data_IF_894491505503
#
_entry.id   IF_894491505503
#
_cell.length_a   1.000
_cell.length_b   1.000
_cell.length_c   1.000
_cell.angle_alpha   90.00
_cell.angle_beta   90.00
_cell.angle_gamma   90.00
#
_symmetry.space_group_name_H-M   'P 1'
#
loop_
_entity.id
_entity.type
_entity.pdbx_description
1 polymer ?
#
# COMPACT_ATOMS: atom_id res chain seq x y z
N UNK A 1 42.67 16.55 -68.36
CA UNK A 1 41.38 17.54 -67.91
C UNK A 1 41.36 16.87 -66.12
N UNK A 2 41.99 17.36 -65.27
CA UNK A 2 41.44 16.66 -63.82
C UNK A 2 40.17 17.69 -63.35
N UNK A 3 38.98 17.05 -62.93
CA UNK A 3 37.97 17.67 -62.51
C UNK A 3 38.64 17.30 -60.90
N UNK A 4 38.21 18.64 -59.86
CA UNK A 4 38.34 18.96 -58.21
C UNK A 4 37.25 18.28 -57.56
N UNK A 5 37.37 17.23 -56.67
CA UNK A 5 36.68 16.42 -55.50
C UNK A 5 36.20 18.04 -54.63
N UNK A 6 34.73 17.93 -54.99
CA UNK A 6 34.40 18.54 -53.51
C UNK A 6 34.15 17.87 -52.47
N UNK A 7 35.18 17.96 -50.88
CA UNK A 7 34.89 17.29 -50.01
C UNK A 7 33.54 18.01 -49.02
N UNK A 8 32.67 17.42 -48.67
CA UNK A 8 31.71 17.33 -47.82
C UNK A 8 31.91 17.89 -46.59
N UNK A 9 32.49 18.74 -46.15
CA UNK A 9 32.37 18.61 -44.44
C UNK A 9 30.98 18.64 -43.79
N UNK A 10 31.28 17.44 -43.28
CA UNK A 10 30.06 17.48 -42.26
C UNK A 10 29.81 17.79 -40.67
N UNK A 11 29.02 18.84 -40.67
CA UNK A 11 28.83 19.84 -39.29
C UNK A 11 28.38 18.26 -38.30
N UNK A 12 28.69 18.04 -37.39
CA UNK A 12 28.10 17.23 -36.24
C UNK A 12 27.67 18.13 -35.34
N UNK A 13 26.44 18.17 -35.52
CA UNK A 13 25.64 19.55 -34.11
C UNK A 13 25.47 18.15 -33.20
N UNK A 14 26.29 18.59 -32.44
CA UNK A 14 26.10 17.47 -30.77
C UNK A 14 25.23 18.25 -30.31
N UNK A 15 23.54 18.11 -30.29
CA UNK A 15 22.70 18.00 -29.37
C UNK A 15 22.92 17.30 -28.07
N UNK A 16 24.19 18.03 -26.65
CA UNK A 16 23.92 17.79 -25.81
C UNK A 16 22.85 18.76 -24.67
N UNK A 17 21.65 18.25 -24.76
CA UNK A 17 20.59 19.25 -24.24
C UNK A 17 19.79 18.28 -23.40
N UNK A 18 20.34 18.54 -22.05
CA UNK A 18 19.53 18.94 -20.75
C UNK A 18 18.92 17.96 -20.46
N UNK A 19 19.25 16.91 -19.98
CA UNK A 19 18.56 16.40 -19.21
C UNK A 19 18.83 16.54 -17.64
N UNK A 20 18.23 17.93 -17.15
CA UNK A 20 18.95 18.30 -15.80
C UNK A 20 17.57 18.58 -15.14
N UNK A 21 17.21 18.17 -14.06
CA UNK A 21 16.66 18.62 -13.01
C UNK A 21 15.18 18.91 -13.14
N UNK A 22 14.25 18.05 -12.82
CA UNK A 22 13.08 17.71 -12.37
C UNK A 22 12.68 17.09 -10.97
N UNK A 23 13.92 16.38 -10.43
CA UNK A 23 14.16 15.81 -9.12
C UNK A 23 13.59 16.77 -7.99
N UNK A 24 13.56 18.19 -8.07
CA UNK A 24 13.75 19.11 -6.92
C UNK A 24 12.12 19.22 -6.66
N UNK A 25 10.90 19.43 -7.61
CA UNK A 25 9.98 19.47 -7.47
C UNK A 25 8.76 18.56 -6.52
N UNK A 26 9.06 17.45 -6.98
CA UNK A 26 8.24 16.03 -6.72
C UNK A 26 8.64 16.11 -4.83
N UNK A 27 10.37 15.88 -4.52
CA UNK A 27 10.97 16.17 -2.95
C UNK A 27 9.76 17.26 -2.24
N UNK A 28 9.62 18.20 -2.77
CA UNK A 28 9.09 19.62 -2.15
C UNK A 28 7.31 19.47 -1.73
N UNK A 29 6.55 18.66 -2.89
CA UNK A 29 5.53 17.94 -2.75
C UNK A 29 5.04 16.81 -1.83
N UNK A 30 5.88 16.16 -1.96
CA UNK A 30 6.01 14.61 -0.77
C UNK A 30 6.33 15.28 0.42
N UNK A 31 6.90 16.29 0.96
CA UNK A 31 7.25 16.71 2.21
C UNK A 31 6.33 17.03 2.79
N UNK A 32 5.71 18.38 1.76
CA UNK A 32 4.30 19.09 2.04
C UNK A 32 3.08 18.52 2.22
N UNK A 33 3.10 17.35 1.60
CA UNK A 33 1.87 16.43 1.51
C UNK A 33 1.78 15.72 2.81
N UNK A 34 3.21 15.23 3.30
CA UNK A 34 3.70 14.48 4.63
C UNK A 34 3.26 15.37 5.76
N UNK A 35 3.62 17.01 5.82
CA UNK A 35 3.27 17.73 6.66
C UNK A 35 1.68 17.99 7.12
N UNK A 36 1.09 18.44 6.21
CA UNK A 36 -0.26 18.12 6.08
C UNK A 36 -1.13 16.37 6.72
N UNK A 37 -0.67 15.67 6.43
CA UNK A 37 -1.01 14.40 6.82
C UNK A 37 -0.83 14.05 8.56
N UNK A 38 0.21 14.06 8.77
CA UNK A 38 1.01 14.46 10.03
C UNK A 38 0.31 15.46 10.61
N UNK A 39 -0.20 16.53 10.67
CA UNK A 39 -1.02 17.53 10.98
C UNK A 39 -2.14 16.74 11.53
N UNK A 40 -2.85 16.33 10.48
CA UNK A 40 -4.46 15.67 10.72
C UNK A 40 -4.43 14.65 11.38
N UNK A 41 -3.11 13.32 11.55
CA UNK A 41 -3.60 12.15 11.70
C UNK A 41 -2.65 12.11 13.18
N UNK A 42 -1.57 12.60 13.32
CA UNK A 42 0.05 12.77 14.15
C UNK A 42 -0.32 13.60 15.74
N UNK A 43 0.14 15.03 14.84
CA UNK A 43 -0.06 16.75 15.56
C UNK A 43 -0.97 16.21 17.03
N UNK A 44 -2.14 15.67 17.23
CA UNK A 44 -2.79 15.33 18.48
C UNK A 44 -1.86 14.61 19.77
N UNK A 45 -0.98 13.62 19.18
CA UNK A 45 -0.58 12.51 19.63
C UNK A 45 1.06 13.56 20.21
N UNK A 46 1.42 13.96 18.92
CA UNK A 46 3.52 13.68 18.73
C UNK A 46 3.35 15.34 19.14
N UNK A 47 2.18 16.21 18.92
CA UNK A 47 2.61 17.41 19.28
C UNK A 47 2.87 17.89 17.72
N UNK A 48 2.61 19.27 17.01
CA UNK A 48 3.17 19.61 15.91
C UNK A 48 4.57 19.57 15.56
N UNK A 49 5.76 19.65 16.83
CA UNK A 49 6.76 20.06 16.06
C UNK A 49 7.42 18.54 15.99
N UNK A 50 6.56 17.63 16.79
CA UNK A 50 7.06 16.50 16.75
C UNK A 50 7.56 16.01 18.06
N UNK A 51 7.43 17.16 19.09
CA UNK A 51 8.37 17.13 20.49
C UNK A 51 8.07 16.27 21.58
N UNK A 52 8.05 15.53 22.52
CA UNK A 52 7.78 15.03 23.77
C UNK A 52 6.48 15.98 24.51
N UNK A 53 5.28 15.51 25.48
CA UNK A 53 4.75 16.55 25.70
C UNK A 53 4.01 17.76 25.24
N UNK A 54 4.18 18.06 23.56
CA UNK A 54 3.53 18.74 22.88
C UNK A 54 1.73 18.13 22.48
N UNK A 55 1.98 17.12 22.70
CA UNK A 55 0.29 16.32 22.47
C UNK A 55 -1.10 16.90 23.09
N UNK A 56 -1.80 17.24 22.32
CA UNK A 56 -3.03 17.44 22.71
C UNK A 56 -3.43 16.16 24.22
N UNK A 57 -3.62 16.99 25.56
CA UNK A 57 -4.28 16.18 26.39
C UNK A 57 -2.79 15.29 27.31
N UNK A 58 -1.27 15.40 26.76
CA UNK A 58 -0.21 14.53 26.96
C UNK A 58 -0.28 14.21 28.43
N UNK A 59 -0.71 14.69 29.38
CA UNK A 59 -1.07 14.51 30.76
C UNK A 59 -1.97 12.89 31.13
N UNK A 60 -3.13 12.64 30.08
CA UNK A 60 -3.70 11.71 30.21
C UNK A 60 -3.97 10.92 29.46
N UNK A 61 -2.94 10.98 28.95
CA UNK A 61 -2.83 9.76 27.63
C UNK A 61 -1.90 8.49 27.82
N UNK A 62 -2.65 7.33 27.86
CA UNK A 62 -1.75 6.33 28.74
C UNK A 62 -0.30 6.01 28.56
N UNK A 63 0.04 5.33 29.19
CA UNK A 63 1.54 4.59 28.75
C UNK A 63 1.98 3.39 27.64
N UNK A 64 2.87 3.53 27.30
CA UNK A 64 3.58 4.23 26.91
C UNK A 64 3.40 5.28 26.19
N UNK A 65 4.14 7.05 26.63
CA UNK A 65 3.74 7.93 25.91
C UNK A 65 4.49 7.90 24.79
N UNK A 66 3.37 8.91 23.72
CA UNK A 66 3.98 9.14 22.48
C UNK A 66 5.47 9.03 22.33
N UNK A 67 6.27 8.83 21.43
CA UNK A 67 7.60 9.17 21.28
C UNK A 67 7.97 10.76 21.00
N UNK A 68 8.74 11.13 21.02
CA UNK A 68 9.87 11.85 21.08
C UNK A 68 10.03 11.97 19.39
N UNK A 69 9.48 12.57 18.43
CA UNK A 69 9.58 12.09 16.61
C UNK A 69 10.97 13.66 16.30
N UNK A 70 11.60 14.33 17.43
CA UNK A 70 12.16 15.32 17.48
C UNK A 70 13.53 15.25 18.08
N UNK A 71 13.49 13.99 18.31
CA UNK A 71 14.83 13.88 19.00
C UNK A 71 16.09 12.89 17.98
N UNK A 72 16.63 13.79 17.67
CA UNK A 72 17.56 13.05 16.78
C UNK A 72 18.55 11.68 16.90
N UNK A 73 18.96 11.48 17.89
CA UNK A 73 19.64 10.42 18.24
C UNK A 73 19.50 9.12 18.34
N UNK A 74 17.58 9.15 19.10
CA UNK A 74 17.29 8.45 18.96
C UNK A 74 16.27 7.93 17.74
N UNK A 75 15.84 9.08 17.23
CA UNK A 75 14.94 8.78 15.72
C UNK A 75 16.36 8.27 14.42
N UNK A 76 17.12 8.77 14.72
CA UNK A 76 18.22 8.18 13.48
C UNK A 76 18.44 7.10 13.81
N UNK A 77 18.28 6.34 14.83
CA UNK A 77 18.56 5.00 15.10
C UNK A 77 17.68 3.77 13.83
N UNK A 78 16.68 4.40 13.54
CA UNK A 78 15.50 3.82 12.89
C UNK A 78 15.36 3.47 11.27
N UNK A 79 15.60 3.03 10.52
CA UNK A 79 15.65 2.90 9.42
C UNK A 79 14.13 3.31 9.16
N UNK A 80 14.00 3.95 7.93
CA UNK A 80 12.53 4.06 7.06
C UNK A 80 11.82 2.96 6.98
N UNK A 81 12.19 1.96 6.97
CA UNK A 81 11.05 0.54 6.37
C UNK A 81 10.06 0.44 8.17
N UNK A 82 11.11 0.50 9.11
CA UNK A 82 10.64 0.71 10.76
C UNK A 82 9.68 1.81 11.12
N UNK A 83 9.80 2.71 10.50
CA UNK A 83 8.96 3.73 10.67
C UNK A 83 7.70 3.82 10.08
N UNK A 84 8.28 2.98 8.76
CA UNK A 84 6.77 2.44 7.81
C UNK A 84 5.97 1.70 8.47
N UNK A 85 6.86 0.81 9.06
CA UNK A 85 6.14 -0.37 9.55
C UNK A 85 5.18 0.11 10.91
N UNK A 86 5.41 0.93 11.70
CA UNK A 86 5.31 1.45 12.57
C UNK A 86 3.77 1.64 12.98
N UNK A 87 3.63 2.76 11.67
CA UNK A 87 2.37 3.50 11.11
C UNK A 87 1.54 2.73 10.19
N UNK A 88 2.05 1.80 9.89
CA UNK A 88 1.22 0.81 8.69
C UNK A 88 1.00 -0.99 9.31
N UNK A 89 1.12 -1.30 10.83
CA UNK A 89 1.21 -2.49 11.36
C UNK A 89 -0.22 -2.73 11.08
N UNK A 90 -0.28 -4.39 11.03
CA UNK A 90 -1.46 -5.19 11.28
C UNK A 90 -2.25 -5.00 12.57
N UNK A 91 -3.59 -4.59 12.98
CA UNK A 91 -3.78 -4.74 14.13
C UNK A 91 -4.34 -5.97 15.02
N UNK A 92 -4.32 -6.80 13.93
CA UNK A 92 -4.27 -8.52 14.32
C UNK A 92 -2.78 -8.87 14.43
N UNK A 93 -2.23 -8.49 13.97
CA UNK A 93 -0.27 -8.95 13.70
C UNK A 93 0.18 -8.48 15.23
N UNK A 94 -0.60 -8.71 15.92
CA UNK A 94 0.15 -8.95 17.32
C UNK A 94 1.24 -10.25 17.84
N UNK A 95 1.53 -11.04 17.01
CA UNK A 95 2.63 -12.24 16.96
C UNK A 95 3.48 -11.94 17.10
N UNK A 96 4.60 -10.67 16.25
CA UNK A 96 6.24 -11.01 16.71
C UNK A 96 7.12 -9.85 17.10
N UNK A 97 6.10 -9.38 18.07
CA UNK A 97 7.31 -9.17 19.81
C UNK A 97 6.90 -8.91 20.66
N UNK A 98 6.89 -10.34 21.51
CA UNK A 98 6.99 -10.51 22.89
C UNK A 98 5.66 -11.36 23.02
N UNK A 99 5.80 -11.93 22.50
CA UNK A 99 4.64 -13.17 22.26
C UNK A 99 4.62 -14.32 23.67
N UNK A 100 3.40 -13.46 24.36
CA UNK A 100 2.55 -14.29 25.23
C UNK A 100 1.03 -14.14 24.59
N UNK A 101 1.21 -15.68 24.92
CA UNK A 101 -0.46 -16.25 24.34
C UNK A 101 -1.29 -15.10 25.03
N UNK A 102 -2.43 -14.82 24.33
CA UNK A 102 -3.73 -14.42 24.83
C UNK A 102 -3.93 -15.06 25.88
N UNK A 103 -3.78 -14.30 27.03
CA UNK A 103 -4.17 -14.87 28.38
C UNK A 103 -5.35 -13.34 28.43
N UNK A 104 -6.36 -13.50 28.94
CA UNK A 104 -7.56 -12.42 28.76
C UNK A 104 -7.51 -10.99 29.43
N UNK A 105 -5.40 -10.79 29.91
CA UNK A 105 -5.76 -9.75 30.80
C UNK A 105 -4.55 -8.94 30.02
N UNK A 106 -3.68 -9.78 29.33
CA UNK A 106 -2.25 -8.97 29.11
C UNK A 106 -1.96 -8.61 27.39
N UNK A 107 -3.45 -8.00 27.02
CA UNK A 107 -3.22 -7.09 25.70
C UNK A 107 -2.71 -5.60 25.66
N UNK A 108 -1.63 -5.61 25.61
CA UNK A 108 -0.88 -4.32 25.44
C UNK A 108 -0.86 -4.02 24.29
N UNK A 109 -1.99 -3.81 23.98
CA UNK A 109 -2.50 -2.99 22.56
C UNK A 109 -1.63 -2.09 22.13
N UNK A 110 -0.67 -1.42 21.15
CA UNK A 110 -0.01 -0.21 21.14
C UNK A 110 -0.97 0.90 21.41
N UNK A 111 -0.75 1.49 22.01
CA UNK A 111 -1.51 3.54 22.11
C UNK A 111 -1.99 4.01 21.14
N UNK A 112 -0.59 3.88 20.06
CA UNK A 112 -0.84 3.95 18.69
C UNK A 112 -1.69 3.78 18.17
N UNK A 113 -2.42 3.96 17.23
CA UNK A 113 -3.09 3.65 16.39
C UNK A 113 -2.65 3.26 15.10
N UNK A 114 -3.14 2.08 14.31
CA UNK A 114 -2.60 2.21 12.88
C UNK A 114 -3.25 2.92 11.56
N UNK A 115 -2.79 3.45 10.98
CA UNK A 115 -3.08 4.29 9.65
C UNK A 115 -3.30 2.85 8.08
N UNK A 116 -2.15 1.78 8.24
CA UNK A 116 -2.86 0.96 7.35
C UNK A 116 -3.96 1.08 6.59
N UNK A 117 -5.35 1.24 6.90
CA UNK A 117 -6.14 0.72 6.52
C UNK A 117 -7.14 2.43 6.49
N UNK A 118 -6.47 3.45 6.45
CA UNK A 118 -6.79 4.96 6.69
C UNK A 118 -6.02 5.38 5.53
N UNK A 119 -5.03 5.01 5.30
CA UNK A 119 -4.19 6.22 4.43
C UNK A 119 -3.64 5.14 3.25
N UNK A 120 -3.51 5.01 2.12
CA UNK A 120 -2.66 4.83 1.21
C UNK A 120 -1.09 4.59 1.33
N UNK A 121 0.02 3.60 1.01
CA UNK A 121 0.98 3.34 0.73
C UNK A 121 1.82 4.76 0.93
N UNK A 122 1.77 5.66 -0.70
CA UNK A 122 2.53 6.63 -0.90
C UNK A 122 2.05 7.61 0.38
N UNK A 123 0.73 7.97 0.90
CA UNK A 123 0.42 8.87 2.05
C UNK A 123 1.09 8.31 3.05
N UNK A 124 1.44 7.28 3.44
CA UNK A 124 2.19 6.48 4.76
C UNK A 124 3.54 6.72 4.64
N UNK A 125 4.31 6.84 3.33
CA UNK A 125 6.21 7.25 3.23
C UNK A 125 5.65 8.25 2.78
N UNK A 126 4.88 9.17 2.87
CA UNK A 126 4.85 10.86 2.75
C UNK A 126 4.75 10.84 3.94
N UNK A 127 4.37 10.51 5.21
CA UNK A 127 4.30 10.78 6.49
C UNK A 127 5.45 10.49 7.59
N UNK A 128 6.63 9.48 7.14
CA UNK A 128 7.78 8.75 7.11
C UNK A 128 8.82 10.05 6.87
N UNK A 129 8.59 11.03 5.35
CA UNK A 129 9.24 11.52 4.97
C UNK A 129 9.37 12.79 6.12
N UNK A 130 8.24 13.24 5.95
CA UNK A 130 8.07 14.56 6.89
C UNK A 130 8.56 14.13 8.12
N UNK A 131 8.09 13.04 9.29
CA UNK A 131 8.68 12.78 10.56
C UNK A 131 10.43 12.81 10.46
N UNK A 132 11.20 12.46 9.16
CA UNK A 132 12.59 12.48 8.93
C UNK A 132 12.71 14.23 9.27
N UNK A 133 12.24 14.58 8.54
CA UNK A 133 12.46 16.34 9.42
C UNK A 133 12.32 16.88 10.36
N UNK A 134 11.69 16.33 11.44
CA UNK A 134 11.21 16.54 12.53
C UNK A 134 12.49 16.36 13.12
N UNK A 135 13.15 15.59 12.51
CA UNK A 135 14.65 15.30 13.86
C UNK A 135 16.24 15.81 12.74
N UNK A 136 15.54 16.65 11.63
CA UNK A 136 16.73 17.08 10.53
C UNK A 136 17.65 16.20 10.12
N UNK A 137 17.12 15.00 9.59
CA UNK A 137 17.46 13.94 8.70
C UNK A 137 16.46 13.66 7.37
N UNK A 138 16.87 12.90 6.67
CA UNK A 138 16.48 12.85 5.27
C UNK A 138 15.83 11.36 4.90
N UNK A 139 14.70 11.16 4.37
CA UNK A 139 14.31 9.87 4.20
C UNK A 139 14.91 9.65 3.06
N UNK A 140 15.46 7.89 3.15
CA UNK A 140 16.08 7.33 2.01
C UNK A 140 15.31 6.45 0.70
N UNK A 141 14.56 6.64 1.21
CA UNK A 141 13.20 5.78 0.44
C UNK A 141 12.37 6.41 -0.61
N UNK A 142 12.93 6.24 -1.95
CA UNK A 142 12.48 7.05 -3.06
C UNK A 142 10.71 6.63 -3.64
N UNK A 143 9.73 7.11 -2.79
CA UNK A 143 8.17 6.61 -3.36
C UNK A 143 7.60 7.22 -5.29
N UNK A 144 8.35 7.68 -5.69
CA UNK A 144 8.74 7.85 -6.91
C UNK A 144 9.23 6.76 -7.90
N UNK A 145 10.27 6.01 -7.32
CA UNK A 145 11.01 5.36 -7.92
C UNK A 145 10.07 3.93 -7.57
N UNK A 146 9.21 3.88 -6.13
CA UNK A 146 8.56 2.86 -5.98
C UNK A 146 7.29 2.55 -6.66
N UNK A 147 6.19 3.63 -7.12
CA UNK A 147 5.62 3.95 -8.23
C UNK A 147 5.84 3.66 -9.46
N UNK A 148 7.26 4.06 -9.89
CA UNK A 148 7.18 3.74 -11.24
C UNK A 148 7.65 2.20 -11.49
N UNK A 149 8.23 1.63 -10.93
CA UNK A 149 8.27 -0.13 -10.16
C UNK A 149 7.13 -0.80 -10.57
N UNK A 150 6.04 -0.14 -9.55
CA UNK A 150 4.98 -0.79 -9.49
C UNK A 150 4.01 -1.11 -11.10
N UNK A 151 4.47 0.54 -11.58
CA UNK A 151 3.38 0.82 -12.95
C UNK A 151 4.19 0.00 -13.73
N UNK A 152 5.43 -0.10 -13.98
CA UNK A 152 6.07 -1.60 -14.77
C UNK A 152 5.90 -2.57 -14.88
N UNK A 153 5.63 -3.14 -13.44
CA UNK A 153 5.48 -4.15 -13.63
C UNK A 153 3.83 -4.63 -13.87
N UNK A 154 2.52 -3.75 -13.73
CA UNK A 154 1.67 -3.77 -14.09
C UNK A 154 1.76 -4.01 -15.24
N UNK A 155 2.56 -3.15 -16.13
CA UNK A 155 2.63 -3.35 -17.30
C UNK A 155 3.02 -4.93 -18.28
N UNK A 156 3.89 -5.03 -17.65
CA UNK A 156 4.94 -6.08 -17.70
C UNK A 156 3.80 -7.35 -17.82
N UNK A 157 3.18 -7.40 -16.50
CA UNK A 157 2.26 -8.21 -16.49
C UNK A 157 0.56 -8.61 -16.97
N UNK A 158 0.20 -7.44 -17.79
CA UNK A 158 -0.51 -7.20 -18.68
C UNK A 158 -0.18 -7.95 -19.71
N UNK A 159 1.12 -7.27 -20.67
CA UNK A 159 1.57 -7.55 -21.81
C UNK A 159 1.66 -9.27 -21.12
N UNK A 160 2.35 -10.17 -20.43
CA UNK A 160 2.29 -11.68 -20.30
C UNK A 160 0.86 -12.06 -20.76
N UNK A 161 -0.02 -11.27 -19.79
CA UNK A 161 -1.64 -12.16 -20.07
C UNK A 161 -2.03 -11.92 -21.34
N UNK A 162 -1.78 -10.71 -22.04
CA UNK A 162 -2.47 -10.52 -23.08
C UNK A 162 -1.75 -11.58 -24.50
N UNK A 163 -0.76 -12.02 -24.16
CA UNK A 163 -0.17 -13.41 -24.97
C UNK A 163 -0.44 -14.31 -24.74
N UNK A 164 -0.46 -14.74 -23.25
CA UNK A 164 -0.66 -16.21 -23.13
C UNK A 164 -2.63 -15.88 -23.31
N UNK A 165 -2.99 -15.31 -23.43
CA UNK A 165 -4.39 -15.30 -23.82
C UNK A 165 -4.65 -15.53 -25.26
N UNK A 166 -3.76 -14.68 -25.93
CA UNK A 166 -3.69 -15.05 -27.67
C UNK A 166 -3.33 -16.93 -27.87
N UNK A 167 -2.38 -17.01 -27.27
CA UNK A 167 -2.31 -18.31 -27.26
C UNK A 167 -3.19 -19.14 -26.93
N UNK A 168 -4.09 -19.16 -25.70
CA UNK A 168 -4.92 -20.05 -25.46
C UNK A 168 -6.27 -20.05 -26.54
N UNK A 169 -6.54 -19.11 -26.85
CA UNK A 169 -7.82 -18.56 -28.19
C UNK A 169 -7.32 -19.48 -29.32
N UNK A 170 -5.92 -18.92 -29.59
CA UNK A 170 -5.24 -19.83 -30.91
C UNK A 170 -5.76 -21.43 -31.06
N UNK A 171 -5.51 -21.88 -29.51
CA UNK A 171 -5.29 -23.29 -29.41
C UNK A 171 -6.94 -23.73 -29.28
N UNK A 172 -7.34 -23.39 -28.29
CA UNK A 172 -9.19 -23.70 -28.55
C UNK A 172 -9.43 -23.51 -29.81
N UNK A 173 -9.34 -22.68 -30.70
CA UNK A 173 -9.89 -22.27 -32.26
C UNK A 173 -9.60 -23.59 -32.74
N UNK A 174 -8.41 -23.76 -33.01
CA UNK A 174 -7.75 -25.12 -33.62
C UNK A 174 -8.29 -26.74 -32.96
N UNK A 175 -8.77 -26.47 -31.46
CA UNK A 175 -9.24 -27.64 -31.35
C UNK A 175 -11.11 -27.78 -31.94
N UNK A 176 -11.66 -26.66 -32.17
CA UNK A 176 -12.53 -26.73 -32.18
C UNK A 176 -13.05 -27.00 -33.72
N UNK A 177 -12.11 -25.80 -34.63
CA UNK A 177 -11.87 -26.41 -36.07
C UNK A 177 -11.76 -28.25 -36.72
N UNK A 178 -11.19 -29.05 -35.92
CA UNK A 178 -10.83 -30.09 -35.69
C UNK A 178 -11.82 -30.84 -35.36
N UNK A 179 -12.56 -30.44 -34.13
CA UNK A 179 -14.06 -31.27 -33.83
C UNK A 179 -14.94 -31.23 -34.74
N UNK A 180 -15.22 -29.75 -35.64
CA UNK A 180 -16.12 -29.84 -37.01
C UNK A 180 -15.90 -30.11 -37.60
N UNK A 181 -14.39 -30.51 -38.32
CA UNK A 181 -14.20 -31.19 -39.18
C UNK A 181 -14.22 -32.75 -39.09
N UNK A 182 -13.75 -33.44 -37.57
CA UNK A 182 -14.41 -35.01 -37.56
C UNK A 182 -15.87 -35.06 -37.30
N UNK A 183 -16.80 -34.08 -37.06
CA UNK A 183 -17.96 -34.72 -37.01
C UNK A 183 -18.73 -34.44 -38.12
N UNK A 184 -18.08 -33.70 -39.52
CA UNK A 184 -18.47 -33.71 -40.45
C UNK A 184 -17.49 -35.24 -41.84
N UNK A 185 -16.78 -35.36 -41.11
CA UNK A 185 -16.15 -36.67 -41.90
C UNK A 185 -17.18 -38.06 -41.06
N UNK A 186 -17.33 -38.43 -39.93
CA UNK A 186 -17.71 -39.39 -39.42
C UNK A 186 -19.88 -38.92 -39.25
N UNK A 187 -19.84 -37.66 -39.68
CA UNK A 187 -21.54 -37.45 -39.53
C UNK A 187 -22.29 -37.99 -38.70
N UNK A 188 -21.47 -37.29 -37.66
CA UNK A 188 -21.95 -37.89 -36.60
C UNK A 188 -21.23 -36.09 -35.11
N UNK A 189 -21.92 -35.86 -34.58
CA UNK A 189 -21.00 -34.82 -33.30
C UNK A 189 -20.18 -35.02 -32.55
N UNK A 190 -18.97 -34.44 -32.78
CA UNK A 190 -17.92 -34.89 -32.14
C UNK A 190 -17.37 -33.66 -30.97
N UNK A 191 -17.55 -33.88 -29.94
CA UNK A 191 -17.63 -32.68 -28.90
C UNK A 191 -15.84 -32.49 -28.78
N UNK A 192 -15.44 -30.84 -28.59
CA UNK A 192 -14.32 -30.20 -28.51
C UNK A 192 -13.01 -31.34 -27.97
N UNK A 193 -12.01 -31.42 -27.54
CA UNK A 193 -11.29 -31.80 -26.90
C UNK A 193 -10.46 -30.74 -26.01
N UNK A 194 -11.07 -30.91 -25.05
CA UNK A 194 -10.74 -29.32 -23.90
C UNK A 194 -9.16 -29.69 -23.45
N UNK A 195 -8.85 -31.02 -23.22
CA UNK A 195 -6.99 -31.59 -22.93
C UNK A 195 -6.25 -31.10 -24.16
N UNK A 196 -6.57 -30.64 -25.05
CA UNK A 196 -5.93 -29.96 -26.63
C UNK A 196 -5.62 -29.06 -25.96
N UNK A 197 -6.00 -28.12 -24.73
CA UNK A 197 -5.57 -26.21 -24.95
C UNK A 197 -5.43 -26.47 -23.41
N UNK A 198 -5.65 -27.40 -22.92
CA UNK A 198 -5.49 -27.18 -21.01
C UNK A 198 -4.38 -26.86 -20.25
N UNK A 199 -2.90 -26.57 -20.80
CA UNK A 199 -1.53 -26.25 -20.17
C UNK A 199 -1.70 -24.56 -20.78
N UNK A 200 -2.07 -24.22 -22.14
CA UNK A 200 -2.20 -22.79 -22.94
C UNK A 200 -3.85 -22.27 -21.82
N UNK A 201 -4.70 -22.90 -21.00
CA UNK A 201 -5.58 -22.40 -20.05
C UNK A 201 -5.06 -22.06 -18.79
N UNK A 202 -4.51 -23.52 -19.06
CA UNK A 202 -3.71 -23.01 -16.92
C UNK A 202 -2.66 -21.85 -17.36
N UNK A 203 -1.47 -21.32 -18.28
CA UNK A 203 -0.58 -20.47 -18.43
C UNK A 203 -1.52 -19.16 -18.11
N UNK A 204 -2.53 -18.90 -19.12
CA UNK A 204 -3.33 -18.11 -19.23
C UNK A 204 -4.04 -17.45 -17.83
N UNK A 205 -4.47 -18.54 -16.96
CA UNK A 205 -5.12 -18.02 -15.77
C UNK A 205 -4.07 -17.47 -14.81
N UNK A 206 -2.69 -18.23 -14.67
CA UNK A 206 -1.83 -17.65 -14.17
C UNK A 206 -1.61 -16.71 -14.29
N UNK A 207 -1.24 -16.30 -15.58
CA UNK A 207 -0.74 -14.66 -15.91
C UNK A 207 -1.54 -13.95 -15.39
N UNK A 208 -2.83 -13.97 -15.81
CA UNK A 208 -4.17 -13.32 -15.42
C UNK A 208 -4.09 -12.73 -13.87
N UNK A 209 -3.67 -14.17 -12.87
CA UNK A 209 -3.51 -13.80 -11.20
C UNK A 209 -2.26 -13.10 -11.09
N UNK A 210 -1.28 -13.01 -11.79
CA UNK A 210 -0.22 -12.32 -11.43
C UNK A 210 -0.68 -11.12 -12.06
N UNK A 211 -1.00 -10.67 -13.21
CA UNK A 211 -1.32 -9.22 -13.32
C UNK A 211 -2.59 -8.59 -12.32
N UNK A 212 -3.47 -9.58 -11.75
CA UNK A 212 -4.17 -9.19 -10.68
C UNK A 212 -3.33 -8.60 -9.11
N UNK A 213 -2.58 -9.51 -8.98
CA UNK A 213 -1.46 -9.03 -7.68
C UNK A 213 -1.14 -7.77 -8.17
N UNK A 214 -0.27 -7.78 -9.62
CA UNK A 214 0.76 -6.12 -9.73
C UNK A 214 -0.39 -5.06 -9.36
N UNK A 215 -1.92 -5.43 -10.12
CA UNK A 215 -3.02 -4.08 -10.22
C UNK A 215 -3.63 -4.10 -8.96
N UNK A 216 -3.58 -4.85 -7.72
CA UNK A 216 -3.70 -4.50 -5.97
C UNK A 216 -2.36 -3.67 -5.83
N UNK A 217 -1.34 -4.48 -6.16
CA UNK A 217 -0.31 -3.40 -5.39
C UNK A 217 -0.52 -2.04 -5.56
N UNK A 218 -0.40 -2.09 -6.95
CA UNK A 218 -0.49 -0.64 -7.85
C UNK A 218 -1.54 0.18 -6.90
N UNK A 219 -2.96 0.07 -6.99
CA UNK A 219 -3.72 0.26 -6.23
C UNK A 219 -3.53 0.71 -4.55
N UNK A 220 -3.16 -0.59 -3.66
CA UNK A 220 -3.00 -0.18 -2.31
C UNK A 220 -2.04 1.15 -2.18
N UNK A 221 -0.92 0.94 -3.29
CA UNK A 221 0.35 1.68 -3.05
C UNK A 221 -0.35 3.13 -2.90
N UNK A 222 -1.49 3.94 -4.42
CA UNK A 222 -1.75 4.88 -4.78
C UNK A 222 -3.23 5.62 -3.95
N UNK A 223 -4.18 4.30 -3.47
CA UNK A 223 -5.33 4.39 -3.19
C UNK A 223 -5.69 3.87 -1.75
N UNK A 224 -6.28 4.64 -0.86
CA UNK A 224 -6.76 4.58 0.72
C UNK A 224 -7.15 3.24 0.58
N UNK A 225 -7.22 2.36 1.23
CA UNK A 225 -7.87 1.30 1.66
C UNK A 225 -9.06 0.71 1.79
N UNK A 226 -9.31 2.41 2.81
CA UNK A 226 -10.67 2.42 3.53
C UNK A 226 -11.87 1.96 2.86
N UNK A 227 -12.03 1.80 1.63
CA UNK A 227 -13.43 1.36 0.93
C UNK A 227 -13.46 -0.88 1.02
N UNK A 228 -12.64 -1.19 1.81
CA UNK A 228 -13.08 -2.84 1.79
C UNK A 228 -12.77 -3.35 2.57
N UNK A 229 -12.95 -2.75 4.13
CA UNK A 229 -13.63 -3.36 5.52
C UNK A 229 -14.55 -3.15 5.97
N UNK A 230 -14.75 -4.29 5.71
CA UNK A 230 -16.61 -4.41 6.14
C UNK A 230 -16.02 -4.94 7.52
N UNK A 231 -16.13 -4.14 8.47
CA UNK A 231 -15.77 -4.36 9.78
C UNK A 231 -17.42 -5.22 9.97
N UNK A 232 -17.40 -6.49 10.73
CA UNK A 232 -18.78 -6.68 10.78
C UNK A 232 -19.31 -5.84 11.67
N UNK A 233 -20.27 -5.33 11.22
CA UNK A 233 -21.32 -4.51 12.31
C UNK A 233 -21.61 -5.54 13.51
N UNK A 234 -21.73 -5.56 14.46
CA UNK A 234 -22.36 -6.05 15.70
C UNK A 234 -24.02 -6.23 15.00
N UNK A 235 -24.59 -7.29 15.56
CA UNK A 235 -26.03 -7.80 15.08
C UNK A 235 -26.64 -6.94 16.69
N UNK A 236 -27.33 -5.36 16.09
CA UNK A 236 -27.84 -4.84 16.79
C UNK A 236 -29.66 -5.25 17.06
N UNK A 237 -29.47 -6.16 16.29
CA UNK A 237 -31.00 -7.28 16.32
C UNK A 237 -31.06 -7.74 17.39
N UNK A 238 -29.69 -8.37 18.30
CA UNK A 238 -29.16 -9.51 19.12
C UNK A 238 -30.40 -8.89 20.31
N UNK A 239 -30.35 -10.11 20.93
CA UNK A 239 -31.29 -9.52 22.40
C UNK A 239 -30.48 -8.51 23.27
N UNK A 240 -30.97 -7.49 23.89
CA UNK A 240 -30.71 -6.33 24.96
C UNK A 240 -29.40 -6.40 25.70
N UNK A 241 -29.64 -7.99 26.12
CA UNK A 241 -28.59 -8.00 26.65
C UNK A 241 -27.56 -8.34 26.47
N UNK A 242 -26.99 -8.73 25.12
CA UNK A 242 -25.66 -9.10 24.40
C UNK A 242 -25.69 -7.61 23.85
N UNK A 243 -26.64 -7.01 23.50
CA UNK A 243 -26.12 -5.36 22.91
C UNK A 243 -25.70 -4.23 24.67
N UNK A 244 -26.02 -4.68 25.62
CA UNK A 244 -25.71 -4.13 27.18
C UNK A 244 -24.16 -4.85 26.76
N UNK A 245 -23.99 -6.19 26.88
CA UNK A 245 -22.58 -6.54 27.31
C UNK A 245 -21.09 -5.86 26.14
N UNK A 246 -21.64 -5.90 24.95
CA UNK A 246 -20.95 -5.42 23.77
C UNK A 246 -20.54 -3.76 23.70
N UNK A 247 -21.83 -2.50 24.70
CA UNK A 247 -21.57 -1.30 24.40
C UNK A 247 -20.47 -1.76 26.09
N UNK A 248 -20.73 -2.62 26.86
CA UNK A 248 -19.99 -2.22 28.26
C UNK A 248 -18.75 -2.85 28.12
N UNK A 249 -18.04 -3.50 26.83
CA UNK A 249 -16.92 -3.80 26.42
C UNK A 249 -16.23 -3.06 25.63
N UNK A 250 -17.37 -2.51 25.21
CA UNK A 250 -16.70 -1.29 23.83
C UNK A 250 -16.31 -0.40 24.56
N UNK A 251 -17.05 -0.09 25.98
CA UNK A 251 -16.69 1.23 27.07
C UNK A 251 -15.14 1.47 27.67
N UNK A 252 -14.80 -0.26 27.91
CA UNK A 252 -13.71 -0.86 28.90
C UNK A 252 -12.57 -0.72 27.98
N UNK A 253 -12.90 -0.83 26.60
CA UNK A 253 -12.02 -0.86 25.56
C UNK A 253 -11.37 0.46 25.14
N UNK A 254 -12.19 1.68 25.08
CA UNK A 254 -12.59 3.01 24.87
C UNK A 254 -11.53 3.77 26.01
N UNK A 255 -12.22 3.18 27.10
CA UNK A 255 -11.70 4.03 28.44
C UNK A 255 -10.67 3.64 29.47
N UNK A 256 -10.10 2.08 28.93
CA UNK A 256 -9.41 1.50 30.15
C UNK A 256 -7.79 1.12 28.99
N UNK A 257 -8.72 0.31 27.68
CA UNK A 257 -7.62 -0.37 27.14
C UNK A 257 -6.47 0.07 26.43
N UNK A 258 -7.41 0.93 25.46
CA UNK A 258 -7.19 1.83 24.22
C UNK A 258 -6.76 2.90 24.42
N UNK A 259 -7.32 3.78 25.56
CA UNK A 259 -7.44 5.27 25.95
C UNK A 259 -7.75 6.25 24.98
N UNK A 260 -8.54 5.82 24.49
CA UNK A 260 -9.17 6.61 23.24
C UNK A 260 -9.87 7.97 23.85
N UNK A 261 -9.82 7.76 25.23
CA UNK A 261 -10.61 9.22 25.59
C UNK A 261 -9.66 9.99 26.10
N UNK A 262 -8.33 9.94 25.81
CA UNK A 262 -7.35 10.41 25.92
C UNK A 262 -7.46 11.66 25.00
N UNK A 263 -7.79 11.27 24.04
CA UNK A 263 -8.04 12.26 22.68
C UNK A 263 -8.95 12.42 22.28
N UNK A 264 -10.02 11.41 22.74
CA UNK A 264 -11.11 11.51 22.12
C UNK A 264 -12.60 11.27 23.23
N UNK A 265 -13.26 12.55 23.38
CA UNK A 265 -14.27 12.17 24.01
C UNK A 265 -15.67 12.11 23.52
N UNK A 266 -16.23 10.88 24.65
CA UNK A 266 -18.10 10.81 24.16
C UNK A 266 -19.11 11.48 23.92
N UNK A 267 -19.32 12.01 22.75
CA UNK A 267 -20.09 13.02 22.83
C UNK A 267 -19.63 13.97 21.87
N UNK A 268 -18.66 13.86 21.01
CA UNK A 268 -18.46 15.15 19.87
C UNK A 268 -18.27 16.17 20.50
N UNK A 269 -17.38 16.97 21.56
CA UNK A 269 -16.89 17.70 22.10
C UNK A 269 -15.70 17.33 22.04
N UNK A 270 -14.88 17.20 20.80
CA UNK A 270 -13.21 17.28 21.31
C UNK A 270 -12.58 18.58 20.27
#
# INVERSE_FOLDING_TARGET
MKAPRLGIIGLAVGVIGGLAFITGGCANEQEKRGHELYTHYCSDCHGESGKQNEGFNWSAMPDPKPKDLSNKSEMSTFKDEELFATISRDMLDTSEEGGDTIGDDDFAVPTMPTFKYTLSEDELWSIVGYVRTLHGTKMGFNVAARKTSLDEGLKSAQAKFEQAKQVYEAAEKKASDEAERKSEQLKKDVDVDESAYAAEQATMVQAKKEMDVAQVALNNFSTRAGKGLSIPRPDLTAKPADVAKLVDRGKQLYENKYGCNGCHNVGGEG
#
